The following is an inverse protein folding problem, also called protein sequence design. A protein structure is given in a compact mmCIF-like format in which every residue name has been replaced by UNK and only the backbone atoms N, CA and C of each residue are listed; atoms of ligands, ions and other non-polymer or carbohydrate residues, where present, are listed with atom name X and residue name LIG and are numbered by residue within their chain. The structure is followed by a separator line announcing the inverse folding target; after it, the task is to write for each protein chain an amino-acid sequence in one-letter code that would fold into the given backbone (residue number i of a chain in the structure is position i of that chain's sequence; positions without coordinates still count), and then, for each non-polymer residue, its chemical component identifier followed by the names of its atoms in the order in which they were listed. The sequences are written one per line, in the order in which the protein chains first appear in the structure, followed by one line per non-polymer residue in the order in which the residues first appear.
data_IF_447395193943
#
_entry.id   IF_447395193943
#
_cell.length_a   1.000
_cell.length_b   1.000
_cell.length_c   1.000
_cell.angle_alpha   90.00
_cell.angle_beta   90.00
_cell.angle_gamma   90.00
#
_symmetry.space_group_name_H-M   'P 1'
#
loop_
_entity.id
_entity.type
_entity.pdbx_description
1 polymer ?
#
# COMPACT_ATOMS: atom_id res chain seq x y z
N UNK A 1 3.32 -4.12 -22.26
CA UNK A 1 3.62 -2.60 -22.33
C UNK A 1 2.41 -1.96 -22.56
N UNK A 2 0.73 -2.27 -23.11
CA UNK A 2 -0.34 -1.77 -24.18
C UNK A 2 -1.05 -0.83 -22.61
N UNK A 3 -1.08 -1.61 -21.34
CA UNK A 3 -1.60 -0.91 -20.41
C UNK A 3 -0.82 0.20 -20.14
N UNK A 4 0.17 0.20 -19.76
CA UNK A 4 0.82 1.68 -19.56
C UNK A 4 0.60 2.72 -20.24
N UNK A 5 0.97 2.40 -21.57
CA UNK A 5 0.66 3.16 -22.96
C UNK A 5 -0.96 3.74 -22.52
N UNK A 6 -2.02 3.15 -22.70
CA UNK A 6 -3.56 3.30 -22.27
C UNK A 6 -3.34 3.94 -21.16
N UNK A 7 -2.85 3.59 -19.89
CA UNK A 7 -3.12 4.80 -18.55
C UNK A 7 -2.29 6.56 -18.92
N UNK A 8 -1.00 6.05 -19.71
CA UNK A 8 -0.50 7.73 -20.03
C UNK A 8 -1.11 8.53 -21.33
N UNK A 9 -2.03 7.81 -21.87
CA UNK A 9 -2.35 8.86 -22.99
C UNK A 9 -3.80 9.12 -22.48
N UNK A 10 -4.32 8.96 -20.85
CA UNK A 10 -5.12 9.77 -20.44
C UNK A 10 -4.85 10.86 -19.02
N UNK A 11 -3.60 10.78 -19.14
CA UNK A 11 -3.16 11.74 -18.19
C UNK A 11 -2.57 13.13 -18.87
N UNK A 12 -3.80 13.80 -19.21
CA UNK A 12 -4.17 15.35 -19.58
C UNK A 12 -2.87 16.61 -19.70
N UNK A 13 -2.21 16.44 -18.31
CA UNK A 13 -0.94 16.98 -17.67
C UNK A 13 0.00 16.54 -18.38
N UNK A 14 0.39 15.26 -18.87
CA UNK A 14 1.69 14.75 -18.49
C UNK A 14 2.30 15.05 -20.12
N UNK A 15 3.66 15.68 -20.36
CA UNK A 15 4.11 16.16 -21.67
C UNK A 15 4.61 14.54 -22.26
N UNK A 16 5.17 14.46 -23.42
CA UNK A 16 5.51 13.60 -24.01
C UNK A 16 6.69 12.94 -23.75
N UNK A 17 7.57 14.21 -23.26
CA UNK A 17 9.40 13.46 -22.53
C UNK A 17 8.66 13.09 -21.63
N UNK A 18 8.18 13.62 -20.32
CA UNK A 18 7.95 12.78 -19.42
C UNK A 18 6.65 11.66 -19.20
N UNK A 19 6.05 11.70 -20.31
CA UNK A 19 5.38 10.09 -20.54
C UNK A 19 6.37 9.10 -21.12
N UNK A 20 7.54 9.06 -21.92
CA UNK A 20 8.14 8.41 -22.59
C UNK A 20 9.24 8.35 -21.50
N UNK A 21 9.75 9.44 -20.61
CA UNK A 21 10.80 8.67 -19.52
C UNK A 21 10.25 7.95 -18.68
N UNK A 22 8.70 8.11 -17.80
CA UNK A 22 7.79 7.24 -17.07
C UNK A 22 7.83 5.81 -17.12
N UNK A 23 7.36 5.41 -18.98
CA UNK A 23 7.44 4.58 -19.47
C UNK A 23 8.42 3.49 -19.32
N UNK A 24 9.38 4.23 -19.44
CA UNK A 24 11.18 3.63 -20.06
C UNK A 24 11.52 3.27 -18.15
N UNK A 25 11.37 4.18 -17.37
CA UNK A 25 11.62 3.89 -15.86
C UNK A 25 10.40 2.59 -15.45
N UNK A 26 9.60 2.75 -15.44
CA UNK A 26 8.29 1.64 -14.70
C UNK A 26 8.84 0.17 -15.12
N UNK A 27 9.26 0.23 -17.21
CA UNK A 27 9.89 -1.08 -17.59
C UNK A 27 11.23 -1.17 -17.22
N UNK A 28 11.77 -0.61 -16.79
CA UNK A 28 13.32 -0.52 -16.33
C UNK A 28 13.47 -1.18 -15.06
N UNK A 29 12.53 -0.74 -13.94
CA UNK A 29 12.18 -1.11 -12.52
C UNK A 29 11.90 -2.69 -12.44
N UNK A 30 11.27 -2.83 -13.69
CA UNK A 30 10.42 -4.08 -13.65
C UNK A 30 11.63 -5.53 -13.95
N UNK A 31 12.38 -5.24 -15.22
CA UNK A 31 14.03 -5.69 -15.84
C UNK A 31 15.10 -5.69 -14.67
N UNK A 32 15.45 -4.66 -14.04
CA UNK A 32 16.49 -4.42 -13.60
C UNK A 32 17.30 -5.39 -12.69
N UNK A 33 18.11 -6.20 -12.89
CA UNK A 33 18.62 -6.73 -11.87
C UNK A 33 19.60 -5.88 -11.05
N UNK A 34 19.78 -6.69 -9.42
CA UNK A 34 20.70 -5.71 -8.21
C UNK A 34 19.49 -4.41 -7.97
N UNK A 35 20.21 -3.37 -7.38
CA UNK A 35 19.72 -2.22 -7.10
C UNK A 35 18.94 -0.99 -7.56
N UNK A 36 18.26 -0.14 -7.96
CA UNK A 36 17.26 0.58 -8.27
C UNK A 36 18.31 1.69 -8.09
N UNK A 37 19.79 1.91 -8.28
CA UNK A 37 19.88 3.05 -8.13
C UNK A 37 20.14 3.82 -9.46
N UNK A 38 20.34 5.08 -9.83
CA UNK A 38 21.04 6.11 -10.95
C UNK A 38 22.01 5.16 -12.03
N UNK A 39 22.88 5.39 -11.22
CA UNK A 39 23.63 4.44 -11.62
C UNK A 39 23.74 3.11 -12.21
N UNK A 40 22.82 1.90 -11.97
CA UNK A 40 22.78 1.19 -12.22
C UNK A 40 21.69 0.77 -13.02
N UNK A 41 20.29 2.03 -13.23
CA UNK A 41 19.81 2.26 -13.96
C UNK A 41 20.52 2.52 -15.52
N UNK A 42 21.04 3.37 -15.81
CA UNK A 42 21.92 4.05 -16.46
C UNK A 42 22.69 2.92 -17.59
N UNK A 43 22.96 1.82 -17.01
CA UNK A 43 24.04 0.38 -17.30
C UNK A 43 22.65 0.27 -18.23
N UNK A 44 21.32 -0.30 -17.97
CA UNK A 44 20.24 -1.34 -18.86
C UNK A 44 19.52 -0.05 -19.35
N UNK A 45 19.51 1.15 -19.84
CA UNK A 45 19.32 2.35 -20.16
C UNK A 45 19.85 2.95 -21.39
N UNK A 46 19.29 4.04 -22.14
CA UNK A 46 19.81 4.88 -22.80
C UNK A 46 20.07 6.32 -22.41
N UNK A 47 19.69 6.26 -21.10
CA UNK A 47 19.79 7.61 -20.19
C UNK A 47 20.67 7.57 -19.63
N UNK A 48 21.65 8.77 -19.12
CA UNK A 48 22.52 9.03 -18.47
C UNK A 48 22.09 8.95 -16.71
N UNK A 49 22.89 8.67 -16.02
CA UNK A 49 22.51 8.73 -14.52
C UNK A 49 21.53 10.17 -14.10
N UNK A 50 22.15 11.51 -14.40
CA UNK A 50 21.99 12.78 -14.51
C UNK A 50 20.24 13.07 -14.93
N UNK A 51 20.35 11.71 -16.27
CA UNK A 51 18.63 12.36 -16.75
C UNK A 51 17.92 11.54 -16.05
N UNK A 52 18.01 10.74 -15.19
CA UNK A 52 17.52 10.41 -13.93
C UNK A 52 17.28 11.16 -12.79
N UNK A 53 17.89 11.94 -12.56
CA UNK A 53 18.56 12.50 -11.26
C UNK A 53 18.12 13.94 -11.65
N UNK A 54 17.45 14.11 -12.75
CA UNK A 54 16.67 15.47 -13.42
C UNK A 54 15.53 14.78 -13.64
N UNK A 55 14.78 13.42 -13.79
CA UNK A 55 13.31 13.38 -13.76
C UNK A 55 12.74 13.28 -12.72
N UNK A 56 13.80 12.80 -11.70
CA UNK A 56 13.14 12.20 -10.14
C UNK A 56 12.77 13.53 -9.00
N UNK A 57 13.16 15.08 -9.99
CA UNK A 57 13.09 16.96 -9.01
C UNK A 57 11.82 16.90 -9.92
N UNK A 58 10.96 16.19 -10.88
CA UNK A 58 9.47 16.67 -11.43
C UNK A 58 8.93 16.17 -10.53
N UNK A 59 7.34 16.67 -10.73
CA UNK A 59 6.36 16.45 -10.20
C UNK A 59 5.77 15.15 -11.31
N UNK A 60 4.80 14.46 -10.69
CA UNK A 60 4.21 13.61 -11.62
C UNK A 60 2.98 12.73 -11.13
N UNK A 61 1.84 12.82 -11.55
CA UNK A 61 0.46 12.61 -11.17
C UNK A 61 0.38 11.19 -10.85
N UNK A 62 0.86 10.52 -9.71
CA UNK A 62 0.60 9.59 -9.19
C UNK A 62 -0.26 8.66 -9.11
N UNK A 63 -1.09 9.53 -8.31
CA UNK A 63 -2.29 9.44 -7.61
C UNK A 63 -3.50 8.67 -9.28
N UNK A 64 -3.62 9.88 -10.28
CA UNK A 64 -4.10 9.52 -11.03
C UNK A 64 -3.62 8.51 -12.11
N UNK A 65 -2.78 8.16 -12.34
CA UNK A 65 -1.87 6.98 -12.59
C UNK A 65 -2.33 6.17 -12.38
N UNK A 66 -2.34 5.65 -11.13
CA UNK A 66 -2.58 4.55 -10.16
C UNK A 66 -4.07 3.99 -10.01
N UNK A 67 -5.05 4.98 -10.03
CA UNK A 67 -6.31 5.53 -9.91
C UNK A 67 -7.10 4.82 -11.52
N UNK A 68 -6.17 5.41 -12.91
CA UNK A 68 -6.68 4.88 -14.04
C UNK A 68 -5.96 3.35 -14.21
N UNK A 69 -5.17 2.85 -13.88
CA UNK A 69 -4.68 1.87 -14.01
C UNK A 69 -5.31 1.25 -13.39
N UNK A 70 -5.85 0.86 -12.21
CA UNK A 70 -6.92 0.46 -11.49
C UNK A 70 -8.14 -0.01 -11.86
N UNK A 71 -8.71 1.00 -11.94
CA UNK A 71 -10.41 1.22 -12.92
C UNK A 71 -10.42 0.63 -14.65
N UNK A 72 -8.87 0.54 -15.12
CA UNK A 72 -9.00 -0.28 -16.35
C UNK A 72 -9.41 -1.16 -16.32
N UNK A 73 -8.45 -2.22 -14.98
CA UNK A 73 -8.57 -3.58 -14.96
C UNK A 73 -9.46 -4.52 -13.92
N UNK A 74 -9.25 -3.73 -12.45
CA UNK A 74 -10.29 -4.45 -11.68
C UNK A 74 -11.75 -4.12 -11.98
N UNK A 75 -12.45 -5.16 -12.14
CA UNK A 75 -14.05 -5.00 -12.53
C UNK A 75 -14.59 -4.03 -11.61
N UNK A 76 -15.44 -3.59 -11.61
CA UNK A 76 -16.51 -2.07 -10.92
C UNK A 76 -17.46 -2.84 -10.36
N UNK A 77 -17.88 -4.24 -10.08
CA UNK A 77 -18.88 -5.18 -9.80
C UNK A 77 -17.82 -5.61 -8.38
N UNK A 78 -16.35 -5.70 -8.28
CA UNK A 78 -15.78 -6.37 -7.19
C UNK A 78 -16.03 -5.14 -5.98
N UNK A 79 -16.22 -5.81 -4.30
CA UNK A 79 -16.22 -5.21 -3.20
C UNK A 79 -14.65 -4.84 -3.33
N UNK A 80 -14.65 -3.57 -3.39
CA UNK A 80 -13.68 -2.35 -2.64
C UNK A 80 -13.65 -1.61 -1.65
N UNK A 81 -12.18 -1.45 -1.36
CA UNK A 81 -12.45 -0.35 -0.01
C UNK A 81 -11.08 0.13 -0.30
N UNK A 82 -10.40 1.25 0.86
CA UNK A 82 -8.69 1.77 0.93
C UNK A 82 -8.17 1.02 1.75
N UNK A 83 -7.27 0.88 1.92
CA UNK A 83 -6.57 -0.02 3.59
C UNK A 83 -5.06 1.22 3.22
N UNK A 84 -5.29 1.90 4.61
CA UNK A 84 -3.87 2.87 5.05
C UNK A 84 -3.09 2.00 5.68
N UNK A 85 -1.82 2.06 5.34
CA UNK A 85 -0.40 1.59 6.11
C UNK A 85 0.67 2.33 6.14
N UNK A 86 1.45 2.26 7.23
CA UNK A 86 3.29 2.15 7.25
C UNK A 86 3.99 1.34 7.01
N UNK A 87 5.40 2.03 6.26
CA UNK A 87 6.23 1.36 6.38
C UNK A 87 7.28 2.06 6.56
N UNK A 88 8.32 0.97 7.33
CA UNK A 88 9.94 1.77 7.72
C UNK A 88 10.62 0.86 6.46
N UNK A 89 11.57 2.73 5.97
CA UNK A 89 12.14 2.29 4.82
C UNK A 89 13.94 2.06 5.51
N UNK A 90 14.54 1.52 5.53
CA UNK A 90 16.20 1.83 6.02
C UNK A 90 16.76 2.65 5.00
N UNK A 91 17.40 3.72 5.38
CA UNK A 91 18.09 4.59 4.87
C UNK A 91 18.61 5.49 6.16
N UNK A 92 20.22 5.81 5.51
CA UNK A 92 21.41 6.68 6.29
C UNK A 92 21.55 8.10 5.44
N UNK A 93 22.44 8.35 6.59
CA UNK A 93 23.09 10.18 5.65
C UNK A 93 22.97 10.94 6.87
N UNK A 94 23.59 12.33 6.57
CA UNK A 94 23.45 13.36 7.46
C UNK A 94 22.11 14.99 6.47
N UNK A 95 22.19 14.59 5.65
CA UNK A 95 21.43 15.43 4.49
C UNK A 95 19.99 14.52 4.25
N UNK A 96 19.68 13.84 4.42
CA UNK A 96 18.19 13.05 3.96
C UNK A 96 17.24 13.37 4.55
N UNK A 97 16.28 13.92 3.30
CA UNK A 97 15.22 14.68 4.06
C UNK A 97 13.97 13.43 4.84
N UNK A 98 13.55 13.62 5.97
CA UNK A 98 12.92 12.67 6.29
C UNK A 98 13.55 12.05 7.48
N UNK A 99 14.69 11.77 7.18
CA UNK A 99 15.65 11.05 8.09
C UNK A 99 15.44 11.18 9.70
N UNK A 100 14.70 10.03 10.55
CA UNK A 100 14.35 10.28 11.94
C UNK A 100 14.27 8.74 12.24
N UNK A 101 13.79 8.66 13.44
CA UNK A 101 13.96 7.39 14.29
C UNK A 101 11.95 6.69 14.16
N UNK A 102 12.29 5.57 13.54
CA UNK A 102 10.55 5.14 13.37
C UNK A 102 10.60 3.70 13.71
N UNK A 103 9.43 3.16 13.81
CA UNK A 103 9.13 1.63 14.24
C UNK A 103 9.43 1.30 12.77
N UNK A 104 10.32 -0.27 13.21
CA UNK A 104 10.64 -1.39 12.24
C UNK A 104 10.26 -2.68 12.76
N UNK A 105 8.75 -3.00 12.04
CA UNK A 105 8.25 -3.74 12.35
C UNK A 105 9.04 -5.25 12.35
N UNK A 106 9.81 -5.40 11.25
CA UNK A 106 11.17 -6.83 10.85
C UNK A 106 11.87 -6.62 12.57
N UNK A 107 12.16 -5.48 13.04
CA UNK A 107 13.29 -5.77 13.82
C UNK A 107 12.56 -5.55 15.50
N UNK A 108 11.15 -5.56 15.22
CA UNK A 108 10.37 -5.07 16.32
C UNK A 108 11.14 -3.71 17.35
N UNK A 109 11.83 -2.92 16.91
CA UNK A 109 12.64 -1.99 17.56
C UNK A 109 12.08 -0.16 16.62
N UNK A 110 12.49 0.91 17.17
CA UNK A 110 12.77 2.03 16.37
C UNK A 110 14.10 2.12 16.12
N UNK A 111 14.10 2.24 14.78
CA UNK A 111 15.96 2.76 13.93
C UNK A 111 15.18 3.35 13.12
N UNK A 112 16.89 4.28 13.17
CA UNK A 112 16.96 5.62 12.30
C UNK A 112 16.73 5.25 10.48
N UNK A 113 15.63 5.76 10.01
CA UNK A 113 15.18 5.92 8.92
C UNK A 113 14.46 6.26 8.03
N UNK A 114 13.60 6.44 6.90
CA UNK A 114 12.62 6.86 6.27
C UNK A 114 11.26 6.04 6.94
N UNK A 115 9.58 6.85 7.16
CA UNK A 115 8.90 6.07 7.13
C UNK A 115 7.86 6.44 5.58
N UNK A 116 7.05 5.72 4.92
CA UNK A 116 6.38 6.00 4.46
C UNK A 116 4.70 5.62 4.72
N UNK A 117 4.12 6.28 4.48
CA UNK A 117 2.40 6.22 4.47
C UNK A 117 1.97 5.97 3.13
N UNK A 118 1.43 4.71 2.97
CA UNK A 118 1.17 4.56 1.57
C UNK A 118 -0.59 4.07 1.61
N UNK A 119 -1.44 4.94 0.91
CA UNK A 119 -2.81 4.87 0.63
C UNK A 119 -3.21 3.56 -0.72
N UNK A 120 -3.41 2.33 -0.49
CA UNK A 120 -3.80 1.23 -1.17
C UNK A 120 -5.28 1.67 -1.63
N UNK A 121 -5.47 0.72 -3.10
CA UNK A 121 -6.90 0.67 -3.26
C UNK A 121 -7.07 -1.09 -3.06
N UNK A 122 -7.99 -2.10 -2.32
CA UNK A 122 -8.17 -2.85 -1.68
C UNK A 122 -9.32 -3.54 -2.90
N UNK A 123 -8.81 -4.55 -3.72
CA UNK A 123 -9.83 -5.56 -4.15
C UNK A 123 -10.56 -6.61 -3.22
N UNK A 124 -11.25 -6.03 -2.72
CA UNK A 124 -11.34 -7.52 -1.57
C UNK A 124 -12.37 -8.37 -2.21
N UNK A 125 -12.61 -8.94 -3.36
CA UNK A 125 -13.24 -9.58 -4.13
C UNK A 125 -12.22 -10.76 -4.83
N UNK A 126 -10.98 -9.86 -5.75
CA UNK A 126 -10.42 -10.33 -6.45
C UNK A 126 -9.03 -10.61 -4.55
N UNK A 127 -9.16 -10.67 -3.68
CA UNK A 127 -8.22 -10.70 -2.55
C UNK A 127 -6.63 -10.12 -3.11
N UNK A 128 -6.68 -8.68 -3.52
CA UNK A 128 -5.19 -8.36 -3.71
C UNK A 128 -5.52 -6.54 -3.35
N UNK A 129 -4.46 -5.73 -3.40
CA UNK A 129 -4.10 -4.09 -2.70
C UNK A 129 -3.19 -3.93 -3.97
N UNK A 130 -3.61 -2.78 -4.30
CA UNK A 130 -2.88 -1.69 -5.52
C UNK A 130 -2.19 -0.47 -4.64
N UNK A 131 -1.17 0.19 -5.03
CA UNK A 131 -1.05 1.25 -4.35
C UNK A 131 -1.68 2.77 -4.90
N UNK A 132 -2.26 3.66 -4.48
CA UNK A 132 -3.05 4.56 -4.79
C UNK A 132 -1.76 5.62 -4.68
N UNK A 133 -1.38 6.08 -3.30
CA UNK A 133 -0.93 7.41 -3.16
C UNK A 133 0.29 6.67 -2.54
N UNK A 134 1.60 7.30 -2.23
CA UNK A 134 2.84 7.22 -0.94
C UNK A 134 3.06 8.46 -1.17
N UNK A 135 3.35 8.67 0.34
CA UNK A 135 3.79 10.03 1.45
C UNK A 135 4.94 9.05 2.16
N UNK A 136 5.69 10.38 2.13
CA UNK A 136 6.79 10.27 3.23
C UNK A 136 6.53 11.25 4.33
N UNK A 137 6.71 10.08 5.28
CA UNK A 137 6.21 11.13 6.72
C UNK A 137 7.16 11.98 6.94
N UNK A 138 7.08 13.24 7.23
CA UNK A 138 8.06 14.29 7.94
C UNK A 138 8.69 13.89 8.68
N UNK A 139 10.05 14.53 9.48
CA UNK A 139 10.79 14.45 10.18
C UNK A 139 10.39 15.04 11.48
N UNK A 140 10.44 14.80 13.09
CA UNK A 140 10.52 16.05 14.25
C UNK A 140 8.96 16.01 14.54
N UNK A 141 8.06 15.07 14.17
CA UNK A 141 6.51 15.00 14.57
C UNK A 141 6.59 14.30 16.05
N UNK A 142 5.39 15.37 16.83
CA UNK A 142 5.56 15.42 18.25
C UNK A 142 6.60 16.24 19.44
N UNK A 143 7.40 16.57 18.43
CA UNK A 143 8.55 17.13 18.93
C UNK A 143 8.09 19.03 20.10
N UNK A 144 8.89 19.52 20.74
CA UNK A 144 8.56 20.40 20.89
C UNK A 144 8.09 21.82 20.15
N UNK A 145 8.47 21.34 18.63
CA UNK A 145 8.69 22.66 17.26
C UNK A 145 7.14 21.85 16.60
N UNK A 146 6.75 21.06 16.44
CA UNK A 146 5.59 20.47 16.03
C UNK A 146 4.15 20.09 16.46
N UNK A 147 3.34 21.28 16.48
CA UNK A 147 1.65 20.40 17.01
C UNK A 147 1.20 19.04 15.88
N UNK A 148 1.35 18.70 15.16
CA UNK A 148 1.09 18.00 14.15
C UNK A 148 1.49 16.59 14.85
N UNK A 149 0.96 15.55 14.71
CA UNK A 149 1.21 14.45 14.64
C UNK A 149 1.17 13.35 13.57
N UNK A 150 1.53 11.86 14.10
CA UNK A 150 1.64 10.71 12.50
C UNK A 150 0.17 10.73 11.98
N UNK A 151 -0.51 10.81 12.66
CA UNK A 151 -2.41 10.75 12.87
C UNK A 151 -2.43 11.56 11.67
N UNK A 152 -1.97 12.85 12.13
CA UNK A 152 -2.72 14.10 11.05
C UNK A 152 -1.69 13.96 10.11
N UNK A 153 -0.68 13.14 9.79
CA UNK A 153 -0.33 13.39 8.49
C UNK A 153 -0.71 12.38 7.53
N UNK A 154 -1.27 11.25 8.02
CA UNK A 154 -1.88 9.94 7.79
C UNK A 154 -3.49 10.68 6.97
N UNK A 155 -4.07 11.43 8.23
CA UNK A 155 -5.69 11.34 8.12
C UNK A 155 -5.53 12.61 6.92
N UNK A 156 -4.80 13.90 6.82
CA UNK A 156 -4.28 15.04 5.48
C UNK A 156 -3.66 14.18 4.49
N UNK A 157 -3.16 12.68 4.25
CA UNK A 157 -3.06 11.85 2.39
C UNK A 157 -4.21 11.75 2.58
N UNK A 158 -4.93 10.86 3.32
CA UNK A 158 -6.48 10.01 3.06
C UNK A 158 -7.44 11.54 2.53
N UNK A 159 -7.07 12.76 3.29
CA UNK A 159 -8.17 13.79 2.76
C UNK A 159 -8.25 14.14 1.55
N UNK A 160 -6.90 14.34 1.09
CA UNK A 160 -6.16 15.10 0.18
C UNK A 160 -7.05 13.90 -1.14
N UNK A 161 -6.33 12.93 -1.18
CA UNK A 161 -6.83 11.87 -1.87
C UNK A 161 -7.97 11.65 -2.23
N UNK A 162 -8.66 11.71 -1.48
CA UNK A 162 -10.43 11.17 -1.46
C UNK A 162 -10.87 12.83 -1.94
N UNK A 163 -10.24 13.79 -1.64
CA UNK A 163 -11.37 14.90 -1.95
C UNK A 163 -10.65 15.70 -3.68
N UNK A 164 -9.41 15.02 -3.64
CA UNK A 164 -9.16 15.74 -5.20
C UNK A 164 -9.42 14.68 -6.57
N UNK A 165 -9.94 13.34 -5.54
CA UNK A 165 -10.53 12.16 -6.77
C UNK A 165 -11.61 11.50 -6.47
N UNK A 166 -12.16 11.55 -7.55
CA UNK A 166 -13.65 10.61 -7.04
C UNK A 166 -13.63 9.41 -6.49
N UNK A 167 -13.19 9.31 -5.63
CA UNK A 167 -13.51 7.80 -5.32
C UNK A 167 -14.87 6.93 -4.01
N UNK A 168 -16.10 7.67 -5.03
CA UNK A 168 -17.54 7.56 -4.42
C UNK A 168 -17.76 6.17 -4.26
N UNK A 169 -17.16 5.41 -4.77
CA UNK A 169 -17.34 3.87 -4.90
C UNK A 169 -16.78 2.85 -3.46
N UNK A 170 -15.72 4.19 -3.10
CA UNK A 170 -15.13 3.43 -1.73
C UNK A 170 -15.27 3.99 -0.45
N UNK A 171 -16.31 3.14 0.15
CA UNK A 171 -17.11 3.44 1.44
C UNK A 171 -16.10 3.04 2.64
N UNK A 172 -15.36 2.26 2.57
CA UNK A 172 -14.38 1.68 3.48
C UNK A 172 -12.99 2.11 3.37
N UNK A 173 -12.48 2.24 4.75
CA UNK A 173 -10.86 2.63 4.96
C UNK A 173 -10.31 1.34 6.40
N UNK A 174 -9.53 0.27 5.78
CA UNK A 174 -8.92 -0.33 6.42
C UNK A 174 -7.79 -0.09 7.03
N UNK A 175 -7.64 -0.16 8.51
CA UNK A 175 -6.52 0.04 9.24
C UNK A 175 -6.22 -0.56 10.18
N UNK A 176 -4.64 -0.96 10.39
CA UNK A 176 -4.34 -1.49 11.37
C UNK A 176 -4.54 -0.95 13.22
N UNK A 177 -4.32 -1.80 14.26
CA UNK A 177 -4.47 -0.87 15.42
C UNK A 177 -4.07 -0.17 16.00
N UNK A 178 -3.34 0.33 14.94
CA UNK A 178 -1.87 2.33 15.07
C UNK A 178 -3.37 3.08 15.21
N UNK A 179 -3.74 2.85 14.05
CA UNK A 179 -5.17 3.83 13.53
C UNK A 179 -6.40 3.67 14.76
N UNK A 180 -6.69 3.51 15.33
CA UNK A 180 -7.90 3.27 16.26
C UNK A 180 -7.77 4.55 17.62
N UNK A 181 -7.29 5.51 16.66
CA UNK A 181 -7.49 6.67 17.94
C UNK A 181 -8.53 7.72 17.33
N UNK A 182 -9.51 8.18 18.52
CA UNK A 182 -10.24 9.31 18.25
C UNK A 182 -10.40 10.09 17.08
N UNK A 183 -9.18 11.06 16.90
CA UNK A 183 -8.39 11.79 15.53
C UNK A 183 -9.15 11.13 14.61
N UNK A 184 -8.48 10.08 14.57
CA UNK A 184 -8.45 9.00 13.00
C UNK A 184 -10.03 8.82 12.88
N UNK A 185 -10.16 8.27 13.46
CA UNK A 185 -11.83 7.35 13.27
C UNK A 185 -12.80 8.74 13.38
N UNK A 186 -12.80 9.71 13.57
CA UNK A 186 -13.67 10.93 13.59
C UNK A 186 -13.40 11.97 12.09
N UNK A 187 -12.13 11.70 11.60
CA UNK A 187 -11.44 12.67 10.83
C UNK A 187 -11.91 11.57 9.26
N UNK A 188 -11.79 10.17 9.24
CA UNK A 188 -12.39 8.77 8.44
C UNK A 188 -14.00 9.80 8.41
N UNK A 189 -15.20 9.33 9.58
CA UNK A 189 -16.24 9.97 9.39
C UNK A 189 -16.62 10.74 8.91
N UNK A 190 -15.58 11.92 9.21
CA UNK A 190 -15.60 13.42 8.66
C UNK A 190 -16.09 13.25 7.13
N UNK A 191 -15.17 12.45 6.48
CA UNK A 191 -15.02 12.60 5.15
C UNK A 191 -16.16 11.79 4.20
N UNK A 192 -17.01 11.47 5.36
CA UNK A 192 -18.31 10.72 4.95
C UNK A 192 -18.26 9.03 4.30
N UNK A 193 -17.00 8.22 5.25
CA UNK A 193 -16.54 7.47 4.79
C UNK A 193 -16.39 6.27 6.29
N UNK A 194 -16.63 4.68 6.59
CA UNK A 194 -16.71 4.21 7.75
C UNK A 194 -15.09 3.38 7.95
N UNK A 195 -14.72 3.74 9.00
CA UNK A 195 -13.49 2.63 9.29
C UNK A 195 -13.49 0.99 9.59
N UNK A 196 -12.56 0.37 8.95
CA UNK A 196 -12.90 -1.28 9.25
C UNK A 196 -11.45 -0.83 10.53
N UNK A 197 -11.58 -1.65 11.78
CA UNK A 197 -9.75 -1.57 12.00
C UNK A 197 -9.72 -3.05 13.29
N UNK A 198 -9.05 -2.69 13.88
CA UNK A 198 -8.70 -3.08 15.11
C UNK A 198 -8.42 -2.48 16.54
N UNK A 199 -9.07 -2.85 17.28
CA UNK A 199 -9.25 -2.68 18.86
C UNK A 199 -8.06 -3.10 19.89
N UNK A 200 -7.07 -2.51 20.65
CA UNK A 200 -6.97 -3.27 21.82
C UNK A 200 -7.26 -4.11 22.68
N UNK A 201 -6.73 -5.10 23.21
CA UNK A 201 -7.29 -6.11 24.03
C UNK A 201 -7.73 -5.27 25.43
N UNK A 202 -7.30 -4.32 25.66
CA UNK A 202 -8.02 -3.65 26.80
C UNK A 202 -9.09 -2.37 26.47
N UNK A 203 -9.69 -2.10 25.15
CA UNK A 203 -10.60 -1.57 24.59
C UNK A 203 -11.79 -1.64 25.66
N UNK A 204 -12.29 0.43 26.45
CA UNK A 204 -13.08 0.12 26.80
C UNK A 204 -14.34 0.17 26.63
N UNK A 205 -15.59 -0.75 26.05
CA UNK A 205 -16.89 -1.15 25.81
C UNK A 205 -17.51 -0.65 26.62
N UNK A 206 -18.58 -0.44 26.32
CA UNK A 206 -19.83 -0.21 26.83
C UNK A 206 -20.90 -1.17 26.37
N UNK A 207 -21.68 -1.90 26.92
CA UNK A 207 -22.95 -2.29 26.24
C UNK A 207 -24.31 -1.27 25.92
N UNK A 208 -25.16 -0.91 25.04
CA UNK A 208 -26.11 -0.18 24.63
C UNK A 208 -27.31 -1.08 25.72
N UNK A 209 -28.08 0.24 26.05
CA UNK A 209 -28.98 -0.08 27.07
C UNK A 209 -30.42 -0.25 25.92
N UNK A 210 -30.85 -1.37 26.09
CA UNK A 210 -31.91 -1.68 25.06
C UNK A 210 -33.58 -1.89 26.41
N UNK A 211 -33.09 -1.39 27.27
CA UNK A 211 -34.53 -1.84 28.31
C UNK A 211 -35.73 -0.68 28.15
N UNK A 212 -36.87 -0.75 28.22
CA UNK A 212 -37.90 0.47 28.81
C UNK A 212 -37.51 1.74 28.90
N UNK A 213 -37.53 2.91 28.61
CA UNK A 213 -37.40 3.96 28.54
C UNK A 213 -37.89 3.99 30.44
N UNK A 214 -36.72 4.87 30.93
CA UNK A 214 -37.83 5.13 32.79
C UNK A 214 -38.55 6.07 32.79
N UNK A 215 -39.99 5.85 33.32
CA UNK A 215 -40.55 6.68 33.91
C UNK A 215 -40.21 8.44 34.64
N UNK A 216 -40.63 9.25 34.17
CA UNK A 216 -40.42 10.93 34.69
C UNK A 216 -39.17 11.30 34.18
N UNK A 217 -38.68 12.79 35.01
CA UNK A 217 -38.00 13.77 34.70
C UNK A 217 -36.54 13.32 34.86
N UNK A 218 -35.58 13.11 33.81
CA UNK A 218 -34.16 12.86 34.24
C UNK A 218 -33.35 12.10 32.99
N UNK A 219 -32.03 11.76 33.34
CA UNK A 219 -31.58 11.34 31.85
C UNK A 219 -31.62 10.00 31.86
N UNK A 220 -31.87 9.69 31.04
CA UNK A 220 -32.39 8.42 30.19
C UNK A 220 -31.10 7.38 30.58
N UNK A 221 -31.24 6.01 30.96
CA UNK A 221 -29.78 4.88 30.90
C UNK A 221 -30.00 4.96 29.32
N UNK A 222 -28.67 5.16 28.86
CA UNK A 222 -27.87 4.59 27.91
C UNK A 222 -27.23 3.83 27.37
N UNK A 223 -26.55 3.05 28.66
CA UNK A 223 -25.66 2.02 28.82
C UNK A 223 -25.60 1.18 29.49
N UNK A 224 -25.21 -0.61 29.58
CA UNK A 224 -26.01 -1.51 30.13
C UNK A 224 -24.83 -2.05 30.62
N UNK A 225 -23.54 -1.29 31.50
CA UNK A 225 -22.51 -2.05 32.17
C UNK A 225 -21.23 -1.78 31.23
N UNK A 226 -20.50 -2.44 30.91
CA UNK A 226 -18.99 -2.64 30.74
C UNK A 226 -18.72 -3.89 30.26
N UNK A 227 -18.09 -4.12 29.27
CA UNK A 227 -17.68 -5.12 28.64
C UNK A 227 -16.53 -6.02 28.68
N UNK A 228 -17.02 -7.08 29.41
CA UNK A 228 -15.17 -8.01 29.55
C UNK A 228 -15.03 -8.87 28.35
N UNK A 229 -13.99 -9.22 27.45
CA UNK A 229 -13.86 -9.92 26.93
C UNK A 229 -13.81 -11.59 26.98
N UNK A 230 -13.88 -11.95 28.53
CA UNK A 230 -13.57 -13.33 29.00
C UNK A 230 -14.60 -13.88 28.64
N UNK A 231 -16.20 -12.70 28.94
CA UNK A 231 -17.45 -13.41 29.20
C UNK A 231 -17.87 -12.69 27.64
N UNK A 232 -18.69 -13.77 27.03
CA UNK A 232 -18.95 -13.50 25.63
C UNK A 232 -20.32 -14.04 25.58
N UNK A 233 -21.39 -13.90 27.35
CA UNK A 233 -22.46 -14.31 26.79
C UNK A 233 -23.81 -13.63 26.28
N UNK A 234 -23.01 -12.31 25.87
CA UNK A 234 -24.64 -11.42 25.73
C UNK A 234 -24.06 -11.29 24.09
N UNK A 235 -22.81 -11.77 23.20
CA UNK A 235 -22.61 -11.49 22.08
C UNK A 235 -23.49 -12.76 21.65
N UNK A 236 -23.82 -12.39 20.04
CA UNK A 236 -24.21 -13.32 19.08
C UNK A 236 -23.09 -13.77 18.94
N UNK A 237 -23.35 -15.68 18.68
CA UNK A 237 -22.07 -16.34 17.97
C UNK A 237 -22.55 -16.59 16.13
N UNK A 238 -21.15 -16.53 15.56
CA UNK A 238 -21.21 -16.68 14.28
C UNK A 238 -20.12 -17.80 14.02
N UNK A 239 -20.86 -18.83 13.14
CA UNK A 239 -19.45 -19.75 12.61
C UNK A 239 -19.23 -19.42 11.05
N UNK A 240 -17.84 -20.09 11.16
CA UNK A 240 -17.62 -18.96 9.68
C UNK A 240 -17.03 -20.75 8.74
N UNK A 241 -16.17 -20.66 7.62
CA UNK A 241 -16.04 -21.63 6.81
C UNK A 241 -14.87 -22.67 7.27
N UNK A 242 -14.09 -22.47 8.65
CA UNK A 242 -12.70 -22.63 9.22
C UNK A 242 -13.00 -22.99 10.87
N UNK A 243 -13.55 -24.37 10.82
CA UNK A 243 -13.69 -24.71 11.84
C UNK A 243 -13.23 -23.98 13.60
N UNK A 244 -11.91 -23.95 13.21
CA UNK A 244 -11.13 -23.21 14.12
C UNK A 244 -11.50 -21.54 14.62
N UNK A 245 -12.30 -20.73 13.88
CA UNK A 245 -12.68 -19.88 13.85
C UNK A 245 -13.94 -19.66 14.15
N UNK A 246 -13.58 -19.08 15.41
CA UNK A 246 -15.52 -18.43 15.47
C UNK A 246 -15.59 -16.64 16.07
N UNK A 247 -16.87 -16.48 15.15
CA UNK A 247 -16.97 -14.83 15.46
C UNK A 247 -18.23 -14.69 16.34
N UNK A 248 -17.87 -13.41 17.50
CA UNK A 248 -18.61 -13.20 18.00
C UNK A 248 -18.99 -11.77 17.91
N UNK A 249 -19.58 -11.45 18.00
CA UNK A 249 -20.94 -9.77 17.35
C UNK A 249 -21.25 -9.50 18.10
N UNK A 250 -21.34 -7.85 18.46
CA UNK A 250 -22.10 -6.95 19.03
C UNK A 250 -22.12 -5.18 18.78
N UNK A 251 -23.37 -4.38 18.62
CA UNK A 251 -22.88 -3.20 18.29
C UNK A 251 -22.78 -2.56 19.97
N UNK A 252 -21.96 -2.31 20.28
CA UNK A 252 -21.32 -1.90 20.99
C UNK A 252 -21.05 0.29 21.32
N UNK A 253 -20.66 0.62 22.34
CA UNK A 253 -20.29 1.94 22.51
C UNK A 253 -18.93 1.80 22.89
N UNK A 254 -18.32 2.45 22.18
CA UNK A 254 -16.67 2.95 22.60
C UNK A 254 -16.30 4.02 22.92
N UNK A 255 -15.99 4.03 24.81
CA UNK A 255 -15.65 5.53 25.49
C UNK A 255 -15.06 6.12 25.12
N UNK A 256 -13.72 5.71 24.39
CA UNK A 256 -12.28 6.75 23.81
C UNK A 256 -12.99 7.45 22.46
N UNK A 257 -13.23 6.56 21.57
CA UNK A 257 -13.66 6.79 20.65
C UNK A 257 -15.00 7.92 20.32
N UNK A 258 -15.94 7.98 21.62
CA UNK A 258 -17.04 8.49 21.70
C UNK A 258 -18.02 8.37 21.03
N UNK A 259 -18.17 6.69 20.08
CA UNK A 259 -19.46 6.39 18.86
C UNK A 259 -19.69 5.50 19.33
N UNK A 260 -20.59 4.37 18.98
CA UNK A 260 -21.09 3.21 18.62
C UNK A 260 -20.46 2.37 17.16
N UNK A 261 -19.94 0.91 17.76
CA UNK A 261 -19.55 0.35 16.81
C UNK A 261 -19.74 -0.61 16.70
N UNK A 262 -20.11 -0.97 15.25
CA UNK A 262 -20.02 -3.22 14.71
C UNK A 262 -18.53 -3.17 15.41
N UNK A 263 -18.98 -4.30 16.49
CA UNK A 263 -17.51 -5.31 17.02
C UNK A 263 -17.86 -6.81 17.24
N UNK A 264 -16.65 -6.89 16.05
CA UNK A 264 -16.35 -8.25 15.82
C UNK A 264 -15.18 -9.05 16.89
N UNK A 265 -15.89 -9.79 17.63
CA UNK A 265 -14.19 -10.66 18.09
C UNK A 265 -14.29 -12.23 17.68
N UNK A 266 -13.06 -12.25 16.90
CA UNK A 266 -12.70 -13.10 16.33
C UNK A 266 -11.86 -14.10 17.07
N UNK A 267 -11.89 -15.04 17.54
CA UNK A 267 -11.82 -16.23 18.79
C UNK A 267 -11.32 -17.54 17.69
N UNK A 268 -9.28 -17.67 17.70
CA UNK A 268 -9.26 -18.79 17.31
C UNK A 268 -8.99 -20.01 18.43
N UNK A 269 -10.09 -20.88 18.48
CA UNK A 269 -9.99 -21.91 19.09
C UNK A 269 -9.18 -22.92 19.40
N UNK A 270 -8.36 -23.00 18.31
CA UNK A 270 -7.03 -24.09 18.27
C UNK A 270 -5.80 -23.21 18.63
N UNK A 271 -5.45 -22.01 18.60
CA UNK A 271 -4.38 -21.14 19.59
C UNK A 271 -4.78 -20.71 20.69
N UNK A 272 -6.05 -20.43 21.02
CA UNK A 272 -6.47 -19.61 22.48
C UNK A 272 -6.18 -18.04 22.68
N UNK A 273 -6.19 -17.63 21.23
CA UNK A 273 -6.48 -16.17 21.09
C UNK A 273 -7.40 -15.85 20.50
N UNK A 274 -7.76 -14.21 20.72
CA UNK A 274 -8.51 -13.34 19.78
C UNK A 274 -8.15 -11.96 19.29
N UNK A 275 -8.72 -11.54 18.57
CA UNK A 275 -8.96 -10.17 17.99
C UNK A 275 -9.99 -9.46 18.14
N UNK A 276 -10.29 -8.26 18.17
CA UNK A 276 -11.10 -7.42 18.76
C UNK A 276 -11.04 -6.44 17.29
N UNK A 277 -12.12 -6.86 16.36
CA UNK A 277 -12.07 -6.00 15.04
C UNK A 277 -13.52 -5.35 15.38
N UNK A 278 -13.60 -3.72 14.57
CA UNK A 278 -14.96 -2.99 14.40
C UNK A 278 -15.31 -2.29 13.11
N UNK A 279 -16.12 -1.78 13.16
CA UNK A 279 -16.53 -1.07 12.21
C UNK A 279 -17.38 0.19 12.82
N UNK A 280 -17.02 1.78 12.09
CA UNK A 280 -18.07 2.54 12.35
C UNK A 280 -18.76 2.70 11.94
N UNK A 281 -19.30 1.69 10.65
CA UNK A 281 -20.63 1.31 10.14
C UNK A 281 -21.18 0.20 10.91
N UNK A 282 -22.05 0.52 11.80
CA UNK A 282 -22.75 -0.19 12.65
C UNK A 282 -24.00 -1.36 11.79
N UNK A 283 -23.83 -1.03 10.86
CA UNK A 283 -24.86 -2.07 10.07
C UNK A 283 -24.13 -3.14 9.27
N UNK A 284 -22.78 -2.83 8.78
CA UNK A 284 -21.61 -4.17 8.42
C UNK A 284 -22.44 -5.23 8.96
N UNK A 285 -22.29 -6.14 8.05
CA UNK A 285 -22.78 -7.85 8.46
C UNK A 285 -21.36 -8.05 9.04
N UNK A 286 -21.17 -9.03 9.98
CA UNK A 286 -19.61 -9.03 10.75
C UNK A 286 -18.99 -10.24 9.96
N UNK A 287 -19.02 -10.65 9.50
CA UNK A 287 -18.90 -11.95 8.58
C UNK A 287 -18.09 -11.01 7.50
N UNK A 288 -18.69 -9.78 6.86
CA UNK A 288 -18.25 -9.29 6.08
C UNK A 288 -17.20 -8.24 6.51
N UNK A 289 -17.24 -7.80 7.77
CA UNK A 289 -16.09 -7.16 8.59
C UNK A 289 -14.82 -7.69 8.57
N UNK A 290 -15.32 -8.85 8.95
CA UNK A 290 -14.25 -10.22 9.37
C UNK A 290 -13.06 -10.21 7.97
N UNK A 291 -13.85 -11.19 7.34
CA UNK A 291 -13.24 -10.86 5.69
C UNK A 291 -12.60 -9.88 4.94
N UNK A 292 -13.23 -8.70 5.17
CA UNK A 292 -12.77 -7.13 5.03
C UNK A 292 -10.97 -7.39 5.83
N UNK A 293 -11.36 -7.48 6.78
CA UNK A 293 -9.59 -6.79 7.54
C UNK A 293 -8.98 -7.85 7.30
N UNK A 294 -9.28 -9.20 7.08
CA UNK A 294 -8.37 -10.01 6.87
C UNK A 294 -7.72 -9.78 5.49
N UNK A 295 -8.27 -9.45 4.66
CA UNK A 295 -7.90 -8.75 3.40
C UNK A 295 -6.84 -7.37 3.19
N UNK A 296 -6.47 -7.09 4.16
CA UNK A 296 -6.06 -5.76 4.74
C UNK A 296 -4.53 -5.63 4.48
N UNK A 297 -4.20 -7.03 4.84
CA UNK A 297 -2.38 -8.10 4.75
C UNK A 297 -2.54 -7.90 3.48
N UNK A 298 -2.86 -7.43 2.38
CA UNK A 298 -2.91 -6.89 1.00
C UNK A 298 -2.03 -6.36 0.71
N UNK A 299 -1.98 -4.89 1.98
CA UNK A 299 -0.98 -4.29 1.86
C UNK A 299 0.35 -4.26 1.83
N UNK A 300 0.73 -5.64 3.06
CA UNK A 300 1.93 -5.94 3.65
C UNK A 300 3.01 -7.09 2.06
N UNK A 301 1.90 -7.21 1.29
CA UNK A 301 2.82 -7.85 0.08
C UNK A 301 3.07 -7.00 -1.24
N UNK A 302 2.26 -5.38 -0.88
CA UNK A 302 3.19 -4.90 -2.01
C UNK A 302 4.55 -4.19 -1.28
N UNK A 303 4.30 -3.87 -0.22
CA UNK A 303 5.52 -3.29 0.58
C UNK A 303 6.55 -4.60 0.43
N UNK A 304 6.63 -5.81 0.33
CA UNK A 304 7.45 -6.85 0.32
C UNK A 304 8.05 -6.78 -1.24
N UNK A 305 6.81 -6.84 -1.90
CA UNK A 305 7.28 -6.90 -3.38
C UNK A 305 7.86 -5.43 -4.13
N UNK A 306 8.01 -4.33 -3.42
CA UNK A 306 8.49 -3.11 -3.94
C UNK A 306 9.87 -3.37 -3.18
N UNK A 307 9.97 -3.84 -2.16
CA UNK A 307 11.65 -3.64 -1.46
C UNK A 307 12.17 -4.92 -1.95
N UNK A 308 11.31 -6.09 -2.41
CA UNK A 308 12.10 -6.84 -2.85
C UNK A 308 12.72 -7.07 -4.86
N UNK A 309 11.56 -6.16 -5.13
CA UNK A 309 11.59 -6.13 -6.89
C UNK A 309 12.06 -5.39 -7.59
N UNK A 310 11.23 -3.97 -6.80
CA UNK A 310 11.17 -2.78 -7.48
C UNK A 310 12.25 -1.93 -7.00
N UNK A 311 12.92 -1.95 -5.86
CA UNK A 311 14.05 -1.21 -5.02
C UNK A 311 13.68 -0.28 -4.45
N UNK A 312 12.32 -0.53 -3.60
CA UNK A 312 11.91 0.99 -2.81
C UNK A 312 12.69 0.92 -1.75
N UNK A 313 13.65 0.36 -1.37
CA UNK A 313 14.81 0.75 -0.21
C UNK A 313 16.11 1.35 -0.79
N UNK A 314 15.69 1.47 -2.28
CA UNK A 314 17.34 1.50 -2.97
C UNK A 314 17.75 2.81 -3.57
N UNK A 315 17.08 3.40 -3.31
CA UNK A 315 17.36 5.59 -3.56
C UNK A 315 18.54 5.93 -2.88
N UNK A 316 19.23 6.41 -3.60
CA UNK A 316 20.29 7.04 -2.88
C UNK A 316 20.22 8.26 -2.76
N UNK A 317 19.15 9.18 -3.52
CA UNK A 317 18.78 10.30 -3.55
C UNK A 317 18.48 11.21 -2.16
N UNK A 318 18.64 12.18 -1.86
CA UNK A 318 18.57 13.05 -0.53
C UNK A 318 17.35 14.05 -0.61
N UNK A 319 17.29 14.70 -1.86
CA UNK A 319 15.94 15.58 -1.58
C UNK A 319 14.69 14.77 -1.46
N UNK A 320 13.62 15.67 -0.83
CA UNK A 320 12.04 14.98 -0.63
C UNK A 320 11.30 14.62 -2.19
N UNK A 321 11.88 15.83 -3.46
CA UNK A 321 11.25 15.46 -4.59
C UNK A 321 11.57 14.33 -4.82
N UNK A 322 12.32 14.08 -5.07
CA UNK A 322 13.84 12.37 -5.71
C UNK A 322 12.92 11.43 -4.75
N UNK A 323 12.76 11.44 -3.41
CA UNK A 323 12.31 10.47 -2.44
C UNK A 323 11.10 9.78 -2.78
N UNK A 324 10.14 10.79 -2.72
CA UNK A 324 8.46 10.92 -3.25
C UNK A 324 8.83 10.06 -4.71
N UNK A 325 9.05 10.97 -5.20
CA UNK A 325 9.19 10.26 -6.96
C UNK A 325 9.01 8.61 -6.99
N UNK A 326 10.52 8.36 -6.27
CA UNK A 326 11.18 7.13 -6.26
C UNK A 326 9.86 5.95 -5.52
N UNK A 327 9.76 6.18 -4.53
CA UNK A 327 9.08 5.89 -3.81
C UNK A 327 7.45 5.42 -4.38
N UNK A 328 6.70 6.38 -4.99
CA UNK A 328 5.44 6.27 -6.34
C UNK A 328 5.50 5.30 -6.96
N UNK A 329 6.85 5.66 -7.75
CA UNK A 329 7.79 4.99 -9.08
C UNK A 329 7.72 3.24 -9.01
N UNK A 330 8.39 3.03 -7.60
CA UNK A 330 8.87 1.56 -7.31
C UNK A 330 7.38 1.12 -6.87
N UNK A 331 6.42 1.45 -6.32
CA UNK A 331 5.22 0.90 -5.92
C UNK A 331 4.13 0.65 -7.06
N UNK A 332 4.70 1.79 -8.10
CA UNK A 332 3.51 1.64 -9.32
C UNK A 332 4.06 0.74 -9.89
N UNK A 333 5.48 0.52 -10.23
CA UNK A 333 5.68 -0.71 -10.81
C UNK A 333 5.26 -1.90 -10.62
N UNK A 334 4.80 -2.04 -8.99
CA UNK A 334 4.66 -3.47 -8.66
C UNK A 334 3.08 -3.03 -9.28
N UNK A 335 2.14 -2.13 -9.26
CA UNK A 335 0.71 -2.14 -9.71
C UNK A 335 0.91 -2.89 -10.77
N UNK A 336 1.54 -2.06 -11.86
CA UNK A 336 1.62 -2.49 -12.98
C UNK A 336 1.89 -3.81 -13.78
N UNK A 337 2.99 -4.48 -12.84
CA UNK A 337 3.18 -5.80 -13.05
C UNK A 337 1.62 -6.95 -12.68
N UNK A 338 1.27 -6.72 -11.26
CA UNK A 338 0.17 -7.29 -11.08
C UNK A 338 -1.12 -7.26 -11.62
N UNK A 339 -1.31 -5.89 -12.51
CA UNK A 339 -2.45 -5.71 -13.40
C UNK A 339 -2.01 -6.40 -14.58
N UNK A 340 -1.00 -6.06 -15.26
CA UNK A 340 -0.81 -6.81 -16.54
C UNK A 340 -1.12 -8.20 -16.61
N UNK A 341 -0.63 -8.35 -15.48
CA UNK A 341 -0.83 -10.50 -15.10
C UNK A 341 -2.37 -10.77 -15.20
N UNK A 342 -3.13 -10.04 -14.26
CA UNK A 342 -4.45 -9.91 -14.30
C UNK A 342 -5.54 -9.85 -15.54
N UNK A 343 -4.74 -8.94 -16.33
CA UNK A 343 -5.04 -8.78 -17.63
C UNK A 343 -4.69 -10.11 -18.52
N UNK A 344 -3.65 -10.64 -18.69
CA UNK A 344 -3.60 -11.88 -19.28
C UNK A 344 -3.85 -13.12 -18.89
N UNK A 345 -4.35 -13.40 -17.40
CA UNK A 345 -5.06 -14.48 -16.96
C UNK A 345 -6.30 -14.30 -17.10
N UNK A 346 -7.29 -13.16 -16.88
CA UNK A 346 -8.32 -13.08 -16.83
C UNK A 346 -8.89 -13.51 -15.33
N UNK A 347 -9.98 -14.37 -14.97
CA UNK A 347 -10.49 -14.83 -13.73
C UNK A 347 -10.23 -15.99 -13.45
N UNK A 348 -8.73 -16.09 -13.66
CA UNK A 348 -8.26 -17.73 -13.27
C UNK A 348 -7.46 -17.31 -11.70
N UNK A 349 -7.48 -19.10 -10.87
CA UNK A 349 -7.35 -19.10 -10.00
C UNK A 349 -5.74 -18.79 -9.53
N UNK A 350 -4.52 -18.71 -10.70
CA UNK A 350 -3.24 -18.94 -11.00
C UNK A 350 -2.39 -17.79 -9.96
N UNK A 351 -1.73 -18.01 -8.95
CA UNK A 351 -1.51 -17.22 -7.70
C UNK A 351 0.44 -16.27 -8.98
N UNK A 352 -0.34 -14.78 -8.33
CA UNK A 352 1.00 -13.79 -8.76
C UNK A 352 2.12 -14.16 -8.51
N UNK A 353 2.90 -13.83 -9.09
CA UNK A 353 4.49 -14.08 -8.95
C UNK A 353 5.58 -13.01 -9.43
N UNK A 354 5.73 -12.08 -8.29
CA UNK A 354 6.56 -10.45 -8.87
C UNK A 354 7.95 -11.54 -9.00
N UNK A 355 8.56 -12.39 -8.54
CA UNK A 355 9.86 -12.86 -8.84
C UNK A 355 9.52 -13.76 -10.20
N UNK A 356 8.83 -14.16 -10.64
CA UNK A 356 8.52 -15.15 -11.85
C UNK A 356 8.75 -13.84 -13.38
N UNK A 357 7.68 -12.87 -12.73
CA UNK A 357 7.64 -11.58 -13.58
C UNK A 357 8.79 -11.13 -13.92
N UNK A 358 9.36 -10.83 -12.99
CA UNK A 358 11.33 -10.00 -13.16
C UNK A 358 11.68 -10.77 -13.84
N UNK A 359 11.59 -11.85 -13.55
CA UNK A 359 12.68 -12.97 -14.50
C UNK A 359 12.45 -13.00 -15.84
N UNK A 360 11.07 -13.42 -16.11
CA UNK A 360 10.90 -13.22 -17.44
C UNK A 360 11.10 -11.92 -18.04
N UNK A 361 10.29 -11.15 -17.55
CA UNK A 361 11.33 -9.67 -18.38
C UNK A 361 12.06 -9.40 -18.57
N UNK A 362 13.27 -9.96 -17.58
CA UNK A 362 14.73 -9.87 -18.04
C UNK A 362 15.10 -10.62 -18.86
N UNK A 363 15.05 -12.00 -19.08
CA UNK A 363 15.11 -12.72 -20.15
C UNK A 363 14.68 -12.76 -21.65
N UNK A 364 13.64 -11.83 -21.34
CA UNK A 364 12.85 -11.10 -22.42
C UNK A 364 13.65 -10.28 -23.15
N UNK A 365 14.27 -9.24 -22.62
CA UNK A 365 15.05 -7.77 -22.88
C UNK A 365 16.70 -8.49 -23.56
N UNK A 366 16.91 -9.30 -22.68
CA UNK A 366 18.20 -10.37 -23.17
C UNK A 366 17.79 -11.05 -24.79
N UNK A 367 16.90 -11.64 -24.86
CA UNK A 367 16.58 -12.55 -26.13
C UNK A 367 16.18 -10.97 -27.15
N UNK A 368 15.48 -9.89 -26.75
CA UNK A 368 15.29 -9.08 -27.55
C UNK A 368 16.83 -8.38 -27.98
N UNK A 369 17.76 -8.29 -27.22
CA UNK A 369 18.89 -7.59 -27.26
C UNK A 369 19.91 -8.62 -28.62
N UNK A 370 19.79 -10.13 -27.93
CA UNK A 370 20.20 -11.02 -29.11
C UNK A 370 19.80 -10.73 -30.72
N UNK A 371 18.68 -10.50 -30.77
CA UNK A 371 17.89 -10.84 -32.12
C UNK A 371 17.97 -9.33 -32.26
N UNK A 372 18.14 -7.88 -32.06
CA UNK A 372 18.81 -6.76 -32.75
C UNK A 372 20.11 -7.03 -33.35
N UNK A 373 20.91 -7.38 -32.28
CA UNK A 373 22.14 -8.40 -32.88
C UNK A 373 22.59 -8.62 -33.94
N UNK A 374 21.86 -10.18 -33.72
CA UNK A 374 21.52 -10.79 -35.40
C UNK A 374 21.16 -9.51 -36.48
N UNK A 375 20.17 -8.98 -36.50
CA UNK A 375 19.36 -8.09 -37.41
C UNK A 375 20.24 -7.33 -37.73
N UNK A 376 20.99 -6.20 -37.25
CA UNK A 376 22.58 -5.95 -37.32
C UNK A 376 23.56 -6.39 -38.17
N UNK A 377 23.42 -7.79 -38.52
CA UNK A 377 24.65 -8.71 -38.97
C UNK A 377 26.08 -8.85 -37.92
N UNK A 378 25.68 -8.93 -36.76
CA UNK A 378 26.30 -8.82 -35.60
C UNK A 378 26.77 -10.37 -35.37
N UNK A 379 28.10 -10.64 -35.11
CA UNK A 379 28.47 -11.89 -35.23
C UNK A 379 28.04 -12.55 -33.28
N UNK A 380 27.60 -13.59 -33.25
CA UNK A 380 27.45 -13.99 -32.06
C UNK A 380 28.63 -15.60 -31.48
N UNK A 381 29.47 -15.78 -32.34
CA UNK A 381 30.57 -16.42 -32.29
C UNK A 381 31.32 -16.29 -31.24
N UNK A 382 31.85 -17.02 -30.12
CA UNK A 382 32.19 -17.16 -29.14
C UNK A 382 33.86 -16.09 -28.88
N UNK A 383 34.20 -15.74 -30.13
CA UNK A 383 35.55 -15.09 -30.08
C UNK A 383 35.11 -13.88 -30.90
N UNK A 384 34.22 -13.48 -31.11
CA UNK A 384 34.19 -12.33 -31.88
C UNK A 384 33.94 -10.71 -30.52
N UNK A 385 34.03 -9.89 -31.07
CA UNK A 385 33.79 -8.71 -30.76
C UNK A 385 32.73 -8.42 -29.85
N UNK A 386 31.71 -8.47 -31.16
CA UNK A 386 29.80 -8.28 -30.31
C UNK A 386 30.18 -9.40 -29.19
N UNK A 387 30.37 -10.75 -29.58
CA UNK A 387 29.74 -11.53 -28.28
C UNK A 387 30.31 -11.08 -26.76
N UNK A 388 31.59 -10.44 -26.81
CA UNK A 388 32.30 -9.76 -25.58
C UNK A 388 31.48 -8.66 -25.21
N UNK A 389 30.93 -7.93 -26.37
CA UNK A 389 30.27 -6.50 -25.59
C UNK A 389 28.63 -7.09 -25.28
N UNK A 390 27.85 -8.24 -26.13
CA UNK A 390 27.00 -8.84 -25.15
C UNK A 390 27.52 -9.37 -24.22
N UNK A 391 27.83 -10.08 -23.41
CA UNK A 391 28.51 -10.89 -22.33
C UNK A 391 29.15 -9.28 -21.16
N UNK A 392 29.53 -8.42 -21.44
CA UNK A 392 29.52 -7.11 -20.16
C UNK A 392 28.76 -6.29 -20.81
N UNK A 393 27.20 -6.51 -20.89
CA UNK A 393 26.12 -5.75 -20.80
C UNK A 393 26.29 -5.58 -19.51
N UNK A 394 25.75 -4.27 -18.78
CA UNK A 394 25.33 -3.90 -17.17
C UNK A 394 26.51 -3.97 -16.30
N UNK A 395 28.04 -4.68 -17.03
CA UNK A 395 29.09 -4.68 -16.12
C UNK A 395 29.66 -3.01 -15.88
N UNK A 396 30.42 -3.66 -14.61
CA UNK A 396 31.18 -1.95 -14.24
C UNK A 396 31.92 -2.32 -14.81
N UNK A 397 31.85 -1.08 -15.49
CA UNK A 397 33.84 -0.43 -16.25
C UNK A 397 34.61 0.35 -15.23
N UNK A 398 35.78 0.33 -15.39
CA UNK A 398 36.49 1.11 -14.36
C UNK A 398 36.25 2.59 -14.75
N UNK A 399 36.13 3.08 -16.06
CA UNK A 399 35.54 4.86 -16.18
C UNK A 399 34.24 5.08 -15.53
N UNK A 400 33.30 4.01 -15.07
CA UNK A 400 31.85 4.03 -14.39
C UNK A 400 32.74 4.03 -12.65
N UNK A 401 33.69 3.71 -12.19
CA UNK A 401 33.52 3.40 -10.49
C UNK A 401 33.71 4.76 -10.00
#
# INVERSE_FOLDING_TARGET
MRLLQSILSRLDQTKKPQRQFVTHLLGLLLLLPGHATFRNMSRYSPYHERTFARWYDTSFDWVSFNKIAITEVVPSKHKQALVIDASFVPKSGKHTYGLDRFWNGSHRRTEKGLEISTLAWLDLTGNCAYCLSVEQTPPSLGSSDSEATRMDVYLDQLRRVVEAHDLSCLRYVLTDGAYSHQKFVAGVVDLGMHQIGKLRADANLRYLYQGPKRPGRGRQKTYDGKVYFHDLSRFERLDTEDDHIVVYHQVLNHVQLKRNLQVVIVVNTQRHRYAVLFSTDIDLEPLRLYRSYKARFQIEFIFRDAKQFTGLSDCQARSKAKLDFHFNASLSAVNLAKLEARQQRGDTDESFSMASLKRRAFNQHLIDRICEYLANGQSLEKSSPDYEVLCNYGTITEEAA
#
